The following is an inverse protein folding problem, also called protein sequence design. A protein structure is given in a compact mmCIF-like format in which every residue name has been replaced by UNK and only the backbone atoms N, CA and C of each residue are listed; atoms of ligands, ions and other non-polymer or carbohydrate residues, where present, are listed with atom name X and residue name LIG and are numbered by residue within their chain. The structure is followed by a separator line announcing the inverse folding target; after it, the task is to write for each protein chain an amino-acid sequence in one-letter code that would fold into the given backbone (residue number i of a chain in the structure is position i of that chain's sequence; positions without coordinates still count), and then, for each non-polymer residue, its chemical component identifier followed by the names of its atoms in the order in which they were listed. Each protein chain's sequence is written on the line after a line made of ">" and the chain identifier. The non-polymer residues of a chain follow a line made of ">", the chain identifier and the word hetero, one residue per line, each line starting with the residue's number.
data_IF_957296465965
#
_entry.id   IF_957296465965
#
_cell.length_a   1.000
_cell.length_b   1.000
_cell.length_c   1.000
_cell.angle_alpha   90.00
_cell.angle_beta   90.00
_cell.angle_gamma   90.00
#
_symmetry.space_group_name_H-M   'P 1'
#
loop_
_entity.id
_entity.type
_entity.pdbx_description
1 polymer ?
#
# COMPACT_ATOMS: atom_id res chain seq x y z
N UNK A 1 -13.38 3.36 -4.75
CA UNK A 1 -11.47 2.86 -4.34
C UNK A 1 -10.75 3.69 -3.36
N UNK A 2 -9.90 3.10 -2.63
CA UNK A 2 -9.50 3.58 -1.19
C UNK A 2 -7.70 3.79 -1.69
N UNK A 3 -7.28 4.71 -1.38
CA UNK A 3 -5.61 4.97 -1.96
C UNK A 3 -4.43 4.00 -0.79
N UNK A 4 -3.76 3.32 -1.48
CA UNK A 4 -2.86 2.59 -0.39
C UNK A 4 -1.18 3.23 -0.83
N UNK A 5 -0.96 4.25 -0.17
CA UNK A 5 0.59 4.44 -0.69
C UNK A 5 1.20 3.54 0.42
N UNK A 6 1.98 2.61 -0.11
CA UNK A 6 3.06 1.87 0.71
C UNK A 6 4.68 2.55 0.18
N UNK A 7 4.41 3.95 0.58
CA UNK A 7 5.68 4.60 0.76
C UNK A 7 6.08 5.52 2.27
N UNK A 8 7.84 5.63 2.17
CA UNK A 8 7.95 6.34 3.75
C UNK A 8 7.89 7.46 3.55
N UNK A 9 7.52 8.67 2.21
CA UNK A 9 7.41 9.71 2.24
C UNK A 9 6.17 10.11 1.72
N UNK A 10 4.43 9.22 2.63
CA UNK A 10 3.56 9.85 2.19
C UNK A 10 3.08 11.21 2.91
N UNK A 11 2.55 11.71 2.31
CA UNK A 11 2.33 13.34 2.26
C UNK A 11 1.39 13.50 3.88
N UNK A 12 0.13 12.67 3.36
CA UNK A 12 -0.80 12.39 4.55
C UNK A 12 -0.32 12.48 5.97
N UNK A 13 1.21 11.60 6.26
CA UNK A 13 1.46 11.27 7.60
C UNK A 13 0.72 9.72 7.54
N UNK A 14 0.59 9.30 6.99
CA UNK A 14 -0.29 7.68 6.90
C UNK A 14 0.06 6.62 6.26
N UNK A 15 1.81 7.35 5.53
CA UNK A 15 2.54 6.39 5.56
C UNK A 15 2.48 4.65 6.19
N UNK A 16 2.42 3.90 5.44
CA UNK A 16 2.94 2.59 6.34
C UNK A 16 4.11 2.09 6.31
N UNK A 17 5.14 3.18 6.01
CA UNK A 17 6.32 3.19 6.33
C UNK A 17 7.10 4.35 6.95
N UNK A 18 6.32 5.21 7.40
CA UNK A 18 6.84 6.11 8.03
C UNK A 18 7.61 6.01 8.78
N UNK A 19 8.42 4.52 9.52
CA UNK A 19 9.52 4.57 10.64
C UNK A 19 9.74 2.98 9.91
N UNK A 20 11.21 2.75 10.63
CA UNK A 20 11.42 1.44 10.47
C UNK A 20 10.50 0.35 11.39
N UNK A 21 10.43 0.86 12.43
CA UNK A 21 8.97 -0.07 13.31
C UNK A 21 8.07 0.05 12.39
N UNK A 22 7.31 0.80 11.95
CA UNK A 22 6.69 0.26 10.99
C UNK A 22 6.38 -1.33 10.19
N UNK A 23 7.55 -1.05 9.67
CA UNK A 23 7.77 -2.16 8.87
C UNK A 23 7.37 -3.27 9.29
N UNK A 24 8.22 -3.27 10.54
CA UNK A 24 7.93 -4.79 11.32
C UNK A 24 6.27 -4.87 11.97
N UNK A 25 5.21 -3.50 11.58
CA UNK A 25 3.63 -4.22 11.56
C UNK A 25 2.95 -3.54 10.81
N UNK A 26 3.68 -3.70 9.30
CA UNK A 26 3.49 -3.14 8.06
C UNK A 26 1.92 -4.40 7.39
N UNK A 27 2.20 -5.15 7.49
CA UNK A 27 0.72 -6.36 7.29
C UNK A 27 -0.39 -6.03 7.98
N UNK A 28 -0.36 -5.74 9.63
CA UNK A 28 -1.27 -5.18 10.84
C UNK A 28 -1.87 -4.01 10.22
N UNK A 29 -0.93 -3.28 10.12
CA UNK A 29 -1.56 -1.81 9.85
C UNK A 29 -2.25 -1.63 8.65
N UNK A 30 -1.66 -2.38 7.49
CA UNK A 30 -2.82 -2.35 6.02
C UNK A 30 -3.68 -2.74 6.42
N UNK A 31 -3.92 -4.03 7.19
CA UNK A 31 -5.26 -4.95 7.23
C UNK A 31 -6.12 -3.57 8.18
N UNK A 32 -5.95 -2.99 8.91
CA UNK A 32 -6.65 -2.45 10.11
C UNK A 32 -7.39 -0.96 9.35
N UNK A 33 -6.29 -0.76 8.48
CA UNK A 33 -6.24 0.66 7.29
C UNK A 33 -7.65 0.27 6.32
N UNK A 34 -7.90 -1.24 6.34
CA UNK A 34 -8.13 -1.71 4.81
C UNK A 34 -9.15 -1.55 5.40
N UNK A 35 -9.80 -2.66 6.50
CA UNK A 35 -11.04 -2.48 6.80
C UNK A 35 -11.83 -1.24 7.38
N UNK A 36 -11.02 -0.38 7.90
CA UNK A 36 -11.90 1.17 7.74
C UNK A 36 -12.27 1.30 6.32
N UNK A 37 -11.38 1.31 5.63
CA UNK A 37 -11.78 1.92 3.88
C UNK A 37 -13.08 0.91 3.36
N UNK A 38 -12.98 -0.46 3.68
CA UNK A 38 -14.33 -1.04 3.61
C UNK A 38 -15.41 -0.83 4.29
N UNK A 39 -15.12 -0.92 5.43
CA UNK A 39 -16.06 -0.04 6.13
C UNK A 39 -17.17 1.08 5.67
N UNK A 40 -15.77 2.08 5.46
CA UNK A 40 -16.80 3.57 4.71
C UNK A 40 -16.87 3.35 2.97
N UNK A 41 -17.17 2.33 2.85
CA UNK A 41 -17.95 1.53 1.02
C UNK A 41 -16.79 1.75 -0.26
N UNK A 42 -15.79 1.72 0.26
CA UNK A 42 -14.33 0.92 -0.23
C UNK A 42 -14.49 -0.12 -1.08
N UNK A 43 -14.34 -0.50 -2.62
CA UNK A 43 -14.67 -1.79 -2.79
C UNK A 43 -13.70 -2.07 -3.99
N UNK A 44 -12.61 -1.38 -4.07
CA UNK A 44 -11.44 -1.48 -4.41
C UNK A 44 -9.73 -0.36 -3.13
N UNK A 45 -9.09 -1.75 -3.52
CA UNK A 45 -7.72 -1.16 -2.38
C UNK A 45 -7.12 -0.89 -3.76
N UNK A 46 -6.30 0.48 -4.02
CA UNK A 46 -4.98 0.50 -5.16
C UNK A 46 -4.23 0.83 -4.32
N UNK A 47 -3.41 -0.33 -4.49
CA UNK A 47 -1.87 -0.09 -3.34
C UNK A 47 -0.81 0.07 -4.68
N UNK A 48 -0.02 1.48 -4.23
CA UNK A 48 1.20 1.87 -4.88
C UNK A 48 2.61 1.77 -3.48
N UNK A 49 3.40 1.05 -4.56
CA UNK A 49 4.82 0.99 -3.82
C UNK A 49 5.38 2.12 -4.26
N UNK A 50 5.64 3.04 -5.12
CA UNK A 50 6.32 4.15 -5.41
C UNK A 50 5.23 5.49 -5.42
N UNK A 51 6.40 6.51 -5.20
CA UNK A 51 5.36 8.15 -5.06
C UNK A 51 5.26 8.51 -6.46
N UNK A 52 4.27 8.99 -6.69
CA UNK A 52 3.65 9.67 -7.48
C UNK A 52 4.25 11.51 -7.69
N UNK A 53 4.53 11.74 -6.32
CA UNK A 53 4.54 12.97 -6.28
C UNK A 53 5.16 13.95 -7.24
N UNK A 54 5.22 15.37 -7.41
CA UNK A 54 6.26 16.13 -8.51
C UNK A 54 7.31 15.94 -7.36
N UNK A 55 8.47 15.24 -8.53
CA UNK A 55 9.80 15.33 -8.04
C UNK A 55 10.14 14.33 -7.17
N UNK A 56 9.36 13.19 -7.08
CA UNK A 56 9.65 11.99 -6.60
C UNK A 56 10.99 11.15 -7.89
N UNK A 57 11.46 10.62 -6.73
CA UNK A 57 12.90 9.76 -7.48
C UNK A 57 12.11 8.36 -7.64
N UNK A 58 12.66 8.01 -8.52
CA UNK A 58 11.71 6.59 -9.27
C UNK A 58 12.29 5.79 -8.54
N UNK A 59 11.99 4.18 -7.96
CA UNK A 59 12.27 3.31 -7.77
C UNK A 59 12.44 2.45 -8.38
N UNK A 60 13.58 1.41 -8.37
CA UNK A 60 13.62 -0.13 -8.72
C UNK A 60 12.09 -0.68 -8.47
N UNK A 61 11.51 -1.88 -9.87
CA UNK A 61 11.11 -3.02 -9.79
C UNK A 61 11.23 -3.63 -8.50
N UNK A 62 11.82 -3.99 -8.24
CA UNK A 62 12.43 -4.92 -7.03
C UNK A 62 12.22 -4.23 -5.30
N UNK A 63 12.55 -2.86 -5.58
CA UNK A 63 12.57 -2.00 -4.40
C UNK A 63 10.84 -1.99 -4.48
N UNK A 64 10.11 -1.46 -5.51
CA UNK A 64 8.29 -1.48 -5.08
C UNK A 64 7.68 -2.71 -4.87
N UNK A 65 7.94 -4.01 -5.19
CA UNK A 65 7.61 -5.17 -5.15
C UNK A 65 7.90 -5.70 -3.70
N UNK A 66 9.12 -5.10 -2.94
CA UNK A 66 9.66 -5.44 -1.61
C UNK A 66 8.12 -4.50 -0.69
N UNK A 67 7.98 -3.35 -1.21
CA UNK A 67 7.00 -2.85 -0.27
C UNK A 67 5.58 -3.08 -0.51
N UNK A 68 5.01 -3.22 -1.50
CA UNK A 68 3.98 -3.69 -1.77
C UNK A 68 3.22 -5.27 -2.00
N UNK A 69 4.00 -6.48 -2.01
CA UNK A 69 3.49 -7.82 -1.93
C UNK A 69 3.63 -8.06 -0.48
N UNK A 70 3.95 -7.94 0.73
CA UNK A 70 3.68 -7.56 2.20
C UNK A 70 2.44 -7.48 2.53
N UNK A 71 2.37 -6.53 1.74
CA UNK A 71 0.53 -5.64 2.14
C UNK A 71 -0.27 -6.60 1.18
N UNK A 72 -0.16 -6.64 0.20
CA UNK A 72 -1.10 -7.10 -0.89
C UNK A 72 -1.72 -8.75 -0.40
N UNK A 73 -0.65 -9.31 0.36
CA UNK A 73 -0.68 -10.82 0.72
C UNK A 73 -1.50 -10.70 2.12
N UNK A 74 -1.70 -9.87 3.40
CA UNK A 74 -2.21 -9.73 4.34
C UNK A 74 -3.61 -9.32 3.97
N UNK A 75 -4.00 -8.51 2.82
CA UNK A 75 -5.13 -7.75 2.83
C UNK A 75 -5.84 -9.37 1.90
N UNK A 76 -5.22 -9.75 0.92
CA UNK A 76 -5.77 -11.13 0.25
C UNK A 76 -6.10 -11.82 1.57
N UNK A 77 -5.18 -12.24 2.23
CA UNK A 77 -5.62 -13.29 3.80
C UNK A 77 -6.77 -12.73 4.43
N UNK A 78 -7.15 -11.44 4.81
CA UNK A 78 -7.70 -11.04 5.82
C UNK A 78 -8.99 -10.53 5.30
N UNK A 79 -9.26 -9.95 4.17
CA UNK A 79 -10.66 -9.12 3.35
C UNK A 79 -10.50 -9.48 1.84
N UNK A 80 -11.09 -11.17 1.52
CA UNK A 80 -10.92 -11.93 0.56
C UNK A 80 -11.58 -11.44 -0.69
N UNK A 81 -12.91 -10.99 0.16
CA UNK A 81 -14.14 -9.92 -1.04
C UNK A 81 -13.51 -8.53 -1.51
N UNK A 82 -12.62 -8.20 -1.09
CA UNK A 82 -11.94 -6.78 -1.62
C UNK A 82 -11.14 -7.13 -2.42
N UNK A 83 -11.26 -5.97 -3.30
CA UNK A 83 -11.05 -5.98 -4.95
C UNK A 83 -9.46 -5.35 -4.95
N UNK A 84 -8.35 -6.14 -5.15
CA UNK A 84 -7.25 -5.47 -4.90
C UNK A 84 -6.83 -4.98 -6.24
N UNK A 85 -6.02 -3.44 -6.42
CA UNK A 85 -5.85 -3.38 -7.56
C UNK A 85 -4.19 -2.46 -7.06
N UNK A 86 -3.06 -2.58 -8.38
CA UNK A 86 -1.64 -2.40 -8.41
C UNK A 86 -1.52 -1.59 -8.45
N UNK A 87 -1.28 -0.04 -8.49
CA UNK A 87 -1.35 1.09 -8.88
C UNK A 87 0.61 1.10 -9.53
N UNK A 88 0.87 0.55 -10.88
CA UNK A 88 2.51 0.32 -10.81
C UNK A 88 2.19 0.30 -12.47
N UNK A 89 3.44 1.21 -12.99
CA UNK A 89 3.35 1.32 -14.85
C UNK A 89 4.64 0.16 -15.34
N UNK A 90 5.30 -0.15 -13.83
CA UNK A 90 6.42 -1.74 -13.90
C UNK A 90 5.67 -3.10 -14.36
N UNK A 91 5.77 -3.13 -15.83
CA UNK A 91 5.85 -4.72 -16.45
C UNK A 91 6.46 -5.53 -16.03
N UNK A 92 7.39 -5.28 -14.82
CA UNK A 92 8.77 -6.53 -14.65
C UNK A 92 8.62 -6.04 -13.31
#
# INVERSE_FOLDING_TARGET
>A
MAIFNVTPDSFSGDGLLASPAAFRNLRQTAVERAERFVAHGADILDIGGESTRPGAAPVSAATEIERVIPVITALSEHLPDAIISVDTYKAR
#
